data_IF_825231271624
#
_entry.id   IF_825231271624
#
_cell.length_a   1.000
_cell.length_b   1.000
_cell.length_c   1.000
_cell.angle_alpha   90.00
_cell.angle_beta   90.00
_cell.angle_gamma   90.00
#
_symmetry.space_group_name_H-M   'P 1'
#
loop_
_entity.id
_entity.type
_entity.pdbx_description
1 polymer ?
#
# COMPACT_ATOMS: atom_id res chain seq x y z
N UNK A 1 -16.08 -20.95 13.64
CA UNK A 1 -15.02 -19.74 15.34
C UNK A 1 -15.64 -18.26 15.41
N UNK A 2 -16.04 -18.19 16.80
CA UNK A 2 -16.53 -16.98 16.78
C UNK A 2 -15.59 -15.95 17.50
N UNK A 3 -15.47 -14.99 17.97
CA UNK A 3 -13.97 -13.95 18.38
C UNK A 3 -14.88 -12.73 19.23
N UNK A 4 -14.49 -11.96 20.18
CA UNK A 4 -14.88 -11.03 20.71
C UNK A 4 -13.87 -9.74 19.62
N UNK A 5 -15.27 -8.61 19.71
CA UNK A 5 -14.44 -7.64 18.84
C UNK A 5 -12.93 -6.88 19.34
N UNK A 6 -13.04 -7.21 20.73
CA UNK A 6 -11.22 -6.83 21.15
C UNK A 6 -10.45 -7.50 20.78
N UNK A 7 -10.41 -9.04 20.81
CA UNK A 7 -9.95 -10.07 20.09
C UNK A 7 -9.27 -9.63 18.83
N UNK A 8 -10.62 -9.06 18.11
CA UNK A 8 -10.29 -9.02 16.51
C UNK A 8 -9.96 -7.51 16.28
N UNK A 9 -9.63 -6.36 17.22
CA UNK A 9 -8.86 -5.46 17.32
C UNK A 9 -7.41 -6.05 17.19
N UNK A 10 -6.94 -6.58 18.60
CA UNK A 10 -5.63 -7.42 18.75
C UNK A 10 -4.81 -7.57 18.26
N UNK A 11 -5.81 -8.23 17.30
CA UNK A 11 -5.51 -9.21 16.39
C UNK A 11 -5.03 -8.63 15.15
N UNK A 12 -5.74 -7.61 14.10
CA UNK A 12 -5.22 -6.73 13.24
C UNK A 12 -4.01 -5.77 13.62
N UNK A 13 -4.12 -5.22 14.89
CA UNK A 13 -3.08 -4.31 15.44
C UNK A 13 -1.53 -4.73 15.30
N UNK A 14 -1.59 -6.33 15.80
CA UNK A 14 -0.72 -7.29 16.26
C UNK A 14 -0.08 -7.95 14.98
N UNK A 15 -0.76 -8.42 14.19
CA UNK A 15 -0.75 -8.75 12.74
C UNK A 15 -0.32 -7.75 11.71
N UNK A 16 -0.28 -6.29 12.28
CA UNK A 16 0.31 -5.46 11.07
C UNK A 16 1.30 -4.67 11.91
N UNK A 17 1.40 -5.34 12.87
CA UNK A 17 3.26 -4.94 13.47
C UNK A 17 3.14 -3.52 13.94
N UNK A 18 1.45 -3.01 14.43
CA UNK A 18 1.72 -2.11 14.84
C UNK A 18 1.36 -1.62 16.65
N UNK A 19 1.70 -2.93 17.36
CA UNK A 19 1.30 -3.03 18.62
C UNK A 19 2.86 -3.61 18.98
N UNK A 20 3.85 -3.51 19.41
CA UNK A 20 3.90 -2.17 19.20
C UNK A 20 4.90 -1.92 17.76
N UNK A 21 4.25 -0.59 17.68
CA UNK A 21 4.76 0.08 16.36
C UNK A 21 6.10 0.07 16.14
N UNK A 22 6.82 -0.30 14.55
CA UNK A 22 8.16 0.25 14.43
C UNK A 22 8.96 -1.31 15.20
N UNK A 23 7.98 -2.48 15.19
CA UNK A 23 8.74 -3.91 16.02
C UNK A 23 9.61 -4.25 14.88
N UNK A 24 8.98 -4.63 13.84
CA UNK A 24 10.46 -5.64 12.95
C UNK A 24 11.76 -4.82 12.90
N UNK A 25 12.57 -5.87 12.60
CA UNK A 25 14.42 -5.43 12.73
C UNK A 25 13.89 -4.18 11.78
N UNK A 26 15.36 -3.39 11.40
CA UNK A 26 15.34 -2.61 10.40
C UNK A 26 16.20 -3.26 9.44
N UNK A 27 16.42 -2.65 8.29
CA UNK A 27 16.78 -3.16 7.33
C UNK A 27 16.50 -3.67 6.30
N UNK A 28 16.85 -4.03 5.09
CA UNK A 28 16.55 -4.91 4.06
C UNK A 28 15.53 -6.32 4.30
N UNK A 29 15.93 -7.02 5.47
CA UNK A 29 15.18 -7.95 5.89
C UNK A 29 13.85 -7.98 6.53
N UNK A 30 14.09 -6.85 7.53
CA UNK A 30 12.71 -6.05 8.23
C UNK A 30 11.89 -5.70 6.74
N UNK A 31 12.12 -4.65 6.08
CA UNK A 31 10.99 -4.76 4.79
C UNK A 31 10.67 -5.67 4.46
N UNK A 32 11.60 -6.57 4.05
CA UNK A 32 10.88 -7.80 3.14
C UNK A 32 10.14 -8.72 3.83
N UNK A 33 10.32 -8.70 5.58
CA UNK A 33 9.26 -9.63 6.43
C UNK A 33 8.03 -8.59 6.19
N UNK A 34 7.39 -7.32 6.14
CA UNK A 34 7.03 -6.50 6.30
C UNK A 34 5.91 -6.85 4.52
N UNK A 35 6.54 -6.94 3.97
CA UNK A 35 6.34 -7.71 1.86
C UNK A 35 6.06 -8.96 2.33
N UNK A 36 6.77 -10.03 2.66
CA UNK A 36 6.44 -11.26 2.90
C UNK A 36 4.74 -11.38 3.87
N UNK A 37 4.83 -10.54 4.90
CA UNK A 37 3.33 -10.72 5.33
C UNK A 37 2.25 -10.27 4.77
N UNK A 38 2.32 -8.62 4.27
CA UNK A 38 1.18 -8.55 3.47
C UNK A 38 1.09 -8.66 1.82
N UNK A 39 1.94 -9.47 1.38
CA UNK A 39 2.37 -9.88 -0.33
C UNK A 39 2.09 -8.50 -1.62
N UNK A 40 1.64 -7.16 -0.76
CA UNK A 40 1.77 -6.22 -1.68
C UNK A 40 1.54 -5.06 -0.81
N UNK A 41 2.32 -3.79 -0.85
CA UNK A 41 2.24 -2.38 -0.54
C UNK A 41 1.58 -1.41 -1.72
N UNK A 42 0.53 -1.10 -1.70
CA UNK A 42 0.21 0.21 -2.53
C UNK A 42 1.06 1.19 -2.80
N UNK A 43 1.29 1.66 -3.93
CA UNK A 43 2.38 2.82 -4.43
C UNK A 43 1.30 3.65 -4.20
N UNK A 44 1.87 5.22 -4.17
CA UNK A 44 1.09 6.27 -4.34
C UNK A 44 2.18 7.98 -4.54
N UNK A 45 2.19 8.63 -5.64
CA UNK A 45 3.07 9.04 -6.24
C UNK A 45 3.16 10.67 -5.54
N UNK A 46 2.02 10.33 -4.33
CA UNK A 46 1.69 11.53 -3.31
C UNK A 46 2.84 11.57 -2.03
N UNK A 47 3.67 12.30 -1.96
CA UNK A 47 4.81 12.14 -1.37
C UNK A 47 4.99 13.71 -0.52
N UNK A 48 3.53 14.33 0.27
CA UNK A 48 3.49 14.99 1.07
C UNK A 48 3.69 15.06 2.41
N UNK A 49 3.84 13.71 3.03
CA UNK A 49 3.94 13.28 4.37
C UNK A 49 4.88 11.92 3.90
N UNK A 50 5.28 11.93 3.06
CA UNK A 50 5.71 10.52 3.12
C UNK A 50 5.21 9.79 1.86
N UNK A 51 5.80 9.11 0.90
CA UNK A 51 5.11 8.16 -0.29
C UNK A 51 4.47 7.08 0.58
N UNK A 52 3.00 6.61 0.15
CA UNK A 52 2.38 5.77 1.20
C UNK A 52 2.43 4.50 1.63
N UNK A 53 3.75 3.68 0.65
CA UNK A 53 4.30 2.60 0.85
C UNK A 53 5.69 2.67 2.01
N UNK A 54 6.28 3.91 1.93
CA UNK A 54 7.48 4.38 2.98
C UNK A 54 6.90 4.45 4.10
N UNK A 55 5.84 5.17 4.32
CA UNK A 55 4.86 5.25 5.41
C UNK A 55 3.89 3.98 6.13
N UNK A 56 3.57 3.31 5.20
CA UNK A 56 3.47 2.15 5.58
C UNK A 56 4.36 1.24 6.34
N UNK A 57 5.68 1.11 5.85
CA UNK A 57 7.16 0.86 5.61
C UNK A 57 7.50 1.33 7.29
N UNK A 58 7.57 2.80 7.26
CA UNK A 58 8.41 3.12 8.68
C UNK A 58 7.43 3.34 10.09
N UNK A 59 5.70 2.95 9.82
CA UNK A 59 4.70 2.64 10.78
C UNK A 59 5.66 1.34 11.45
N UNK A 60 5.88 0.20 10.58
CA UNK A 60 6.65 -1.02 10.86
C UNK A 60 8.01 -1.62 11.50
N UNK A 61 9.02 -0.78 10.50
CA UNK A 61 9.63 -1.06 10.63
C UNK A 61 11.34 -0.31 11.34
N UNK A 62 11.58 -0.95 12.31
CA UNK A 62 12.95 0.19 13.39
C UNK A 62 13.69 0.91 12.37
N UNK A 63 13.60 1.93 12.55
CA UNK A 63 14.54 3.26 11.74
C UNK A 63 14.32 2.72 10.12
N UNK A 64 13.26 2.79 9.71
CA UNK A 64 13.04 2.86 8.81
C UNK A 64 13.86 3.70 7.62
N UNK A 65 14.51 3.63 6.62
CA UNK A 65 15.55 4.45 5.71
C UNK A 65 14.17 4.68 4.23
N UNK A 66 13.86 5.14 3.88
CA UNK A 66 12.87 5.37 2.28
C UNK A 66 14.23 4.29 1.12
N UNK A 67 15.61 5.01 1.16
CA UNK A 67 16.82 4.21 0.79
C UNK A 67 16.37 2.66 0.06
N UNK A 68 15.79 1.88 1.68
CA UNK A 68 15.98 0.65 1.47
C UNK A 68 14.97 0.21 0.54
N UNK A 69 13.32 0.96 0.17
CA UNK A 69 12.93 0.21 -0.29
C UNK A 69 13.47 0.60 -2.26
N UNK A 70 14.15 1.67 -2.40
CA UNK A 70 14.83 2.08 -3.89
C UNK A 70 15.45 0.89 -3.91
N UNK A 71 16.78 0.40 -2.94
CA UNK A 71 17.62 -0.76 -2.95
C UNK A 71 16.94 -1.71 -3.27
N UNK A 72 15.57 -2.12 -2.74
CA UNK A 72 15.39 -3.54 -2.94
C UNK A 72 14.53 -3.74 -4.42
N UNK A 73 14.17 -2.52 -5.18
CA UNK A 73 14.34 -2.34 -7.15
C UNK A 73 15.51 -3.01 -7.29
N UNK A 74 16.33 -2.13 -7.10
CA UNK A 74 17.76 -2.14 -7.98
C UNK A 74 18.45 -4.03 -7.30
N UNK A 75 18.16 -4.63 -6.04
CA UNK A 75 18.46 -5.79 -5.80
C UNK A 75 17.31 -6.81 -6.90
N UNK A 76 16.24 -5.78 -7.73
CA UNK A 76 15.25 -6.66 -8.40
C UNK A 76 14.50 -7.75 -7.32
N UNK A 77 14.09 -7.55 -5.54
CA UNK A 77 13.51 -8.38 -4.58
C UNK A 77 12.32 -7.85 -4.76
N UNK A 78 11.75 -6.52 -5.36
CA UNK A 78 10.34 -5.97 -5.77
C UNK A 78 10.25 -5.75 -6.87
N UNK A 79 9.14 -5.80 -7.64
CA UNK A 79 8.72 -5.51 -8.70
C UNK A 79 7.32 -4.69 -8.27
N UNK A 80 7.15 -3.29 -9.56
CA UNK A 80 5.84 -2.84 -9.76
C UNK A 80 4.66 -3.87 -10.33
N UNK A 81 3.40 -4.17 -10.04
CA UNK A 81 2.57 -4.37 -10.67
C UNK A 81 0.85 -3.77 -10.27
N UNK A 82 -0.23 -4.02 -10.83
CA UNK A 82 -1.59 -3.91 -10.29
C UNK A 82 -1.96 -5.06 -9.20
N UNK A 83 -2.45 -4.79 -7.85
CA UNK A 83 -3.20 -5.71 -7.10
C UNK A 83 -4.52 -4.96 -6.92
N UNK A 84 -4.39 -4.25 -5.42
CA UNK A 84 -6.00 -3.60 -5.31
C UNK A 84 -5.89 -2.30 -6.21
N UNK A 85 -4.44 -1.54 -5.94
CA UNK A 85 -4.09 -0.48 -7.41
C UNK A 85 -2.59 -1.03 -7.40
N UNK A 86 -1.91 0.05 -8.05
CA UNK A 86 -0.40 -0.57 -8.27
C UNK A 86 0.21 -0.81 -7.01
N UNK A 87 0.84 -1.81 -6.70
CA UNK A 87 1.41 -1.95 -5.78
C UNK A 87 3.00 -2.40 -5.74
N UNK A 88 3.77 -2.24 -5.06
CA UNK A 88 4.98 -2.78 -4.50
C UNK A 88 4.85 -4.05 -4.15
N UNK A 89 5.70 -5.69 -4.87
CA UNK A 89 5.26 -7.03 -4.43
C UNK A 89 6.56 -7.59 -4.98
N UNK A 90 6.56 -8.81 -3.78
CA UNK A 90 7.86 -8.98 -3.69
C UNK A 90 7.76 -10.17 -5.43
N UNK A 91 9.12 -10.16 -5.81
CA UNK A 91 9.62 -10.41 -7.56
C UNK A 91 9.61 -12.12 -7.20
N UNK A 92 9.41 -12.65 -5.83
CA UNK A 92 9.11 -13.83 -5.87
C UNK A 92 7.17 -14.16 -6.21
N UNK A 93 6.61 -13.21 -6.24
CA UNK A 93 4.88 -13.13 -6.72
C UNK A 93 4.93 -13.29 -8.15
N UNK A 94 5.79 -12.51 -8.66
CA UNK A 94 5.64 -12.49 -10.62
C UNK A 94 4.70 -13.38 -10.78
N UNK A 95 4.98 -15.11 -11.04
CA UNK A 95 4.42 -15.96 -11.64
C UNK A 95 2.94 -15.52 -11.76
N UNK A 96 2.23 -14.84 -10.77
CA UNK A 96 0.65 -15.17 -10.57
C UNK A 96 0.48 -13.67 -10.86
N UNK A 97 1.27 -12.76 -10.70
CA UNK A 97 0.94 -11.75 -11.44
C UNK A 97 0.81 -10.77 -13.00
N UNK A 98 1.32 -12.01 -13.92
CA UNK A 98 1.34 -11.92 -15.18
C UNK A 98 0.16 -11.76 -15.71
N UNK A 99 -1.07 -11.82 -14.83
CA UNK A 99 -2.52 -11.45 -16.08
C UNK A 99 -2.49 -9.75 -15.64
N UNK A 100 -2.55 -9.15 -17.32
CA UNK A 100 -2.98 -7.60 -16.93
C UNK A 100 -4.28 -7.16 -16.30
N UNK A 101 -4.14 -6.59 -15.78
CA UNK A 101 -5.24 -5.44 -15.01
C UNK A 101 -5.36 -4.05 -15.66
N UNK A 102 -6.37 -4.23 -16.64
CA UNK A 102 -6.93 -2.99 -17.03
C UNK A 102 -8.41 -3.29 -17.60
N UNK A 103 -9.26 -2.12 -18.00
CA UNK A 103 -9.99 -2.12 -18.80
C UNK A 103 -9.80 -2.38 -20.42
N UNK A 104 -8.65 -2.25 -21.11
CA UNK A 104 -8.09 -2.42 -21.77
C UNK A 104 -7.41 -4.11 -21.75
N UNK A 105 -7.51 -4.85 -22.03
CA UNK A 105 -6.85 -6.30 -22.42
C UNK A 105 -5.37 -6.21 -23.04
N UNK A 106 -4.32 -7.48 -23.00
CA UNK A 106 -3.58 -7.71 -24.05
C UNK A 106 -3.67 -7.88 -25.49
N UNK A 107 -4.85 -8.07 -26.29
CA UNK A 107 -5.17 -7.33 -27.61
C UNK A 107 -5.38 -5.98 -28.29
N UNK A 108 -5.66 -5.54 -27.52
CA UNK A 108 -5.49 -3.87 -27.08
C UNK A 108 -4.01 -3.15 -27.48
N UNK A 109 -3.14 -3.66 -26.26
CA UNK A 109 -2.08 -3.09 -25.89
C UNK A 109 -1.31 -3.86 -27.32
N UNK A 110 -1.39 -4.95 -27.86
CA UNK A 110 -0.90 -5.40 -28.90
C UNK A 110 -0.86 -5.13 -30.51
N UNK A 111 -2.51 -4.34 -30.23
CA UNK A 111 -3.33 -3.48 -31.76
C UNK A 111 -2.22 -2.12 -31.01
N UNK A 112 -1.60 -1.46 -30.23
CA UNK A 112 -1.14 -0.11 -30.15
C UNK A 112 0.37 -0.48 -30.61
N UNK A 113 1.09 -1.56 -30.18
CA UNK A 113 2.24 -2.14 -30.47
C UNK A 113 2.17 -2.10 -32.40
N UNK A 114 1.24 -2.61 -32.70
CA UNK A 114 0.88 -2.94 -34.33
C UNK A 114 0.86 -1.87 -34.79
N UNK A 115 0.43 -0.77 -34.96
CA UNK A 115 -0.30 0.34 -35.18
C UNK A 115 0.65 1.29 -35.06
N UNK A 116 1.63 1.13 -34.33
CA UNK A 116 3.24 1.92 -34.27
C UNK A 116 4.31 1.02 -34.04
N UNK A 117 4.68 0.23 -35.07
CA UNK A 117 5.91 -0.52 -35.09
C UNK A 117 6.86 0.14 -34.97
N UNK A 118 7.14 1.38 -36.07
CA UNK A 118 8.45 2.08 -36.05
C UNK A 118 8.87 2.55 -35.01
N UNK A 119 7.59 3.47 -33.77
CA UNK A 119 8.13 3.51 -32.49
C UNK A 119 8.43 2.66 -31.91
N UNK A 120 7.77 1.58 -31.53
CA UNK A 120 7.57 0.37 -30.68
C UNK A 120 8.98 -0.19 -31.15
N UNK A 121 9.09 -0.47 -32.12
CA UNK A 121 10.83 -1.22 -32.54
C UNK A 121 12.20 0.05 -31.71
N UNK A 122 12.14 1.51 -32.12
CA UNK A 122 12.77 2.37 -31.64
C UNK A 122 13.24 2.08 -29.91
N UNK A 123 11.60 2.15 -29.26
CA UNK A 123 11.66 2.65 -28.06
C UNK A 123 12.73 1.16 -27.40
N UNK A 124 11.97 -0.28 -28.01
CA UNK A 124 12.87 -1.18 -27.56
C UNK A 124 14.19 -1.80 -27.76
N UNK A 125 15.01 -0.93 -29.17
CA UNK A 125 15.68 -0.86 -29.74
C UNK A 125 16.72 -0.16 -28.81
N UNK A 126 16.36 1.05 -28.40
CA UNK A 126 17.25 1.69 -27.17
C UNK A 126 17.42 1.43 -26.02
N UNK A 127 15.93 0.55 -25.55
CA UNK A 127 16.29 -0.10 -24.25
C UNK A 127 17.21 -1.71 -24.31
N UNK A 128 17.10 -2.20 -25.29
CA UNK A 128 18.34 -3.41 -25.65
C UNK A 128 19.40 -2.18 -25.54
N UNK A 129 20.21 -1.27 -26.39
CA UNK A 129 21.46 -1.18 -25.99
C UNK A 129 21.33 -0.13 -25.57
N UNK A 130 20.94 0.40 -24.72
CA UNK A 130 20.88 1.73 -23.50
C UNK A 130 20.66 1.34 -22.12
N UNK A 131 19.84 0.09 -21.68
CA UNK A 131 19.80 -0.14 -20.51
C UNK A 131 18.33 0.78 -20.05
N UNK A 132 17.92 0.92 -18.81
CA UNK A 132 16.76 1.59 -18.55
C UNK A 132 16.78 2.63 -19.09
N UNK A 133 15.85 2.91 -19.37
CA UNK A 133 15.02 4.18 -20.38
C UNK A 133 13.44 5.10 -19.36
N UNK A 134 13.65 5.97 -19.53
CA UNK A 134 12.02 6.35 -19.36
C UNK A 134 11.29 7.23 -20.57
N UNK A 135 10.02 7.08 -20.96
CA UNK A 135 9.44 7.60 -21.56
C UNK A 135 9.76 9.20 -22.08
N UNK A 136 10.41 9.95 -21.10
CA UNK A 136 10.53 11.36 -21.30
C UNK A 136 12.29 11.11 -21.69
N UNK A 137 12.67 10.06 -22.19
CA UNK A 137 14.14 9.88 -22.69
C UNK A 137 13.93 9.83 -24.34
N UNK A 138 12.90 10.17 -24.88
CA UNK A 138 12.12 9.59 -26.31
C UNK A 138 11.50 11.79 -26.74
N UNK A 139 11.62 11.95 -27.75
CA UNK A 139 10.83 13.08 -28.40
C UNK A 139 9.79 12.56 -28.41
N UNK A 140 8.90 13.59 -27.68
CA UNK A 140 7.09 13.28 -28.00
C UNK A 140 6.36 13.23 -29.21
N UNK A 141 5.62 12.17 -29.27
CA UNK A 141 5.12 11.67 -30.50
C UNK A 141 3.39 11.61 -30.48
N UNK A 142 3.24 12.74 -31.55
CA UNK A 142 1.61 12.86 -31.48
C UNK A 142 0.99 11.80 -31.68
N UNK A 143 0.04 10.80 -31.72
CA UNK A 143 -0.77 10.18 -32.48
C UNK A 143 -2.28 9.61 -31.90
N UNK A 144 -2.54 8.48 -32.23
CA UNK A 144 -4.14 8.57 -31.90
C UNK A 144 -4.48 7.54 -30.50
N UNK A 145 -3.68 7.03 -30.08
CA UNK A 145 -3.95 6.31 -28.86
C UNK A 145 -4.85 7.51 -27.67
N UNK A 146 -5.84 7.02 -26.90
CA UNK A 146 -6.55 7.84 -26.03
C UNK A 146 -6.21 7.20 -24.56
N UNK A 147 -5.77 8.09 -23.83
CA UNK A 147 -5.56 7.85 -22.37
C UNK A 147 -7.22 7.26 -21.54
N UNK A 148 -7.10 7.04 -20.47
CA UNK A 148 -8.18 6.24 -20.00
C UNK A 148 -9.35 7.71 -19.46
N UNK A 149 -8.50 9.13 -19.83
CA UNK A 149 -9.81 10.10 -19.69
C UNK A 149 -9.95 10.63 -21.09
N UNK A 150 -9.82 9.81 -22.21
CA UNK A 150 -10.10 10.04 -23.60
C UNK A 150 -9.05 11.15 -24.66
N UNK A 151 -7.93 11.54 -23.91
CA UNK A 151 -7.55 12.80 -24.30
C UNK A 151 -6.43 12.36 -25.03
N UNK A 152 -5.80 12.95 -26.63
CA UNK A 152 -4.40 12.30 -27.21
C UNK A 152 -3.23 11.61 -25.96
N UNK A 153 -2.88 10.61 -26.36
CA UNK A 153 -1.83 10.37 -25.27
C UNK A 153 -0.47 10.43 -25.97
N UNK A 154 0.77 10.58 -25.81
CA UNK A 154 1.91 10.73 -26.26
C UNK A 154 2.09 9.16 -26.91
N UNK A 155 2.48 8.96 -28.41
CA UNK A 155 2.57 7.73 -28.89
C UNK A 155 3.77 6.53 -27.82
N UNK A 156 4.88 7.27 -27.31
CA UNK A 156 5.88 6.84 -26.61
C UNK A 156 5.41 6.23 -25.38
N UNK A 157 4.53 6.62 -24.82
CA UNK A 157 3.61 6.55 -23.30
C UNK A 157 2.78 4.92 -23.59
N UNK A 158 2.38 5.30 -24.71
CA UNK A 158 1.34 4.07 -24.65
C UNK A 158 2.17 3.02 -25.16
N UNK A 159 3.28 3.01 -25.63
CA UNK A 159 3.92 2.07 -26.06
C UNK A 159 4.67 1.30 -25.01
N UNK A 160 5.60 2.05 -24.52
CA UNK A 160 5.83 1.74 -23.01
C UNK A 160 4.57 0.89 -22.32
N UNK A 161 3.80 1.65 -22.11
CA UNK A 161 2.58 1.02 -21.28
C UNK A 161 1.68 -0.25 -22.12
N UNK A 162 2.12 -0.27 -23.12
CA UNK A 162 1.89 -1.49 -23.75
C UNK A 162 2.93 -3.19 -23.99
N UNK A 163 4.18 -2.09 -23.87
CA UNK A 163 5.10 -3.29 -23.44
C UNK A 163 5.18 -4.13 -22.23
N UNK A 164 5.30 -2.98 -21.11
CA UNK A 164 4.62 -3.47 -19.79
C UNK A 164 3.48 -4.09 -19.89
N UNK A 165 2.29 -3.91 -20.61
CA UNK A 165 1.14 -5.21 -20.10
C UNK A 165 1.91 -6.60 -21.09
N UNK A 166 2.35 -6.30 -22.18
CA UNK A 166 2.68 -7.10 -22.88
C UNK A 166 3.72 -8.29 -22.22
N UNK A 167 4.54 -7.76 -21.13
CA UNK A 167 5.55 -8.56 -20.43
C UNK A 167 6.76 -8.41 -21.38
N UNK A 168 7.15 -7.06 -22.12
CA UNK A 168 8.64 -6.94 -22.59
C UNK A 168 9.24 -6.19 -21.71
N UNK A 169 9.21 -5.36 -20.93
CA UNK A 169 9.70 -4.35 -20.43
C UNK A 169 9.10 -4.23 -19.14
N UNK A 170 9.88 -4.05 -18.26
CA UNK A 170 9.11 -4.22 -16.87
C UNK A 170 9.78 -2.97 -16.06
N UNK A 171 9.29 -1.79 -15.03
CA UNK A 171 9.74 -1.00 -14.22
C UNK A 171 11.62 -1.42 -13.28
N UNK A 172 12.57 -0.58 -13.85
CA UNK A 172 13.92 -0.76 -13.44
C UNK A 172 14.00 -0.32 -11.54
N UNK A 173 13.56 1.42 -11.96
CA UNK A 173 13.95 1.97 -10.78
C UNK A 173 13.23 3.12 -11.07
N UNK A 174 12.53 4.42 -10.18
CA UNK A 174 11.83 5.50 -9.76
C UNK A 174 13.35 6.44 -9.68
N UNK A 175 13.20 7.70 -9.98
CA UNK A 175 13.73 8.91 -9.86
C UNK A 175 12.72 9.59 -9.29
N UNK A 176 12.25 10.37 -8.01
CA UNK A 176 10.98 10.74 -7.82
C UNK A 176 9.97 10.27 -8.65
N UNK A 177 9.37 10.52 -9.39
CA UNK A 177 7.79 10.26 -10.03
C UNK A 177 8.50 9.70 -11.45
N UNK A 178 9.48 10.40 -11.79
CA UNK A 178 10.29 9.59 -12.92
C UNK A 178 10.25 7.64 -13.01
N UNK A 179 9.58 7.32 -14.40
CA UNK A 179 9.56 5.79 -14.17
C UNK A 179 10.94 5.33 -15.42
N UNK A 180 11.90 4.17 -14.82
CA UNK A 180 12.63 4.14 -15.63
C UNK A 180 12.55 2.37 -16.07
N UNK A 181 12.19 1.87 -17.55
CA UNK A 181 12.19 0.86 -17.80
C UNK A 181 13.42 -0.09 -18.71
N UNK A 182 13.45 -1.43 -18.33
CA UNK A 182 13.93 -1.96 -18.80
C UNK A 182 13.69 -3.42 -19.05
N UNK A 183 14.51 -4.27 -20.16
CA UNK A 183 13.77 -5.50 -20.34
C UNK A 183 13.76 -6.28 -19.30
N UNK A 184 12.39 -7.27 -19.16
CA UNK A 184 11.82 -7.86 -18.42
C UNK A 184 12.93 -8.64 -17.94
N UNK A 185 13.67 -9.67 -18.50
CA UNK A 185 14.53 -10.74 -18.84
C UNK A 185 15.62 -10.50 -17.95
N UNK A 186 15.96 -8.85 -17.50
CA UNK A 186 17.20 -8.35 -17.08
C UNK A 186 16.50 -7.69 -15.50
N UNK A 187 15.41 -7.94 -15.34
CA UNK A 187 14.49 -7.43 -14.17
C UNK A 187 14.09 -8.71 -13.27
N UNK A 188 14.06 -9.71 -13.69
CA UNK A 188 13.44 -10.97 -13.03
C UNK A 188 14.17 -12.19 -13.77
N UNK A 189 14.57 -12.95 -11.83
CA UNK A 189 15.38 -13.95 -12.40
C UNK A 189 14.45 -15.18 -13.80
N UNK A 190 15.41 -15.77 -15.01
CA UNK A 190 14.89 -16.66 -15.94
C UNK A 190 13.77 -18.15 -15.44
N UNK A 191 13.98 -18.37 -14.15
CA UNK A 191 13.02 -19.18 -13.29
C UNK A 191 12.24 -18.95 -13.04
N UNK A 192 11.35 -17.36 -12.79
CA UNK A 192 10.14 -16.18 -12.24
C UNK A 192 9.82 -16.69 -13.82
N UNK A 193 10.67 -16.37 -15.03
CA UNK A 193 9.96 -15.98 -15.85
C UNK A 193 9.38 -17.32 -16.69
N UNK A 194 10.52 -18.24 -16.49
CA UNK A 194 9.89 -19.70 -16.89
C UNK A 194 8.64 -20.47 -16.71
N UNK A 195 8.09 -19.56 -15.45
CA UNK A 195 7.33 -20.60 -14.48
C UNK A 195 6.14 -19.72 -15.16
N UNK A 196 5.40 -21.05 -15.72
CA UNK A 196 3.77 -20.71 -16.06
C UNK A 196 2.52 -21.01 -14.94
N UNK A 197 2.09 -20.62 -14.95
CA UNK A 197 0.92 -20.75 -13.80
C UNK A 197 -0.88 -20.40 -14.62
N UNK A 198 -1.45 -21.36 -14.17
CA UNK A 198 -2.72 -21.16 -14.93
C UNK A 198 -4.12 -19.90 -14.49
N UNK A 199 -4.40 -19.57 -15.52
CA UNK A 199 -5.65 -18.48 -15.15
C UNK A 199 -5.91 -18.43 -14.37
N UNK A 200 -6.84 -19.85 -13.96
CA UNK A 200 -7.32 -19.86 -12.66
C UNK A 200 -6.69 -19.84 -11.52
N UNK A 201 -5.06 -20.17 -11.07
CA UNK A 201 -4.91 -20.00 -10.19
C UNK A 201 -4.20 -18.63 -9.99
N UNK A 202 -3.68 -17.97 -11.26
CA UNK A 202 -3.35 -16.32 -10.71
C UNK A 202 -4.54 -15.62 -10.00
N UNK A 203 -5.77 -16.06 -10.30
CA UNK A 203 -6.63 -15.38 -10.13
C UNK A 203 -7.16 -15.53 -8.68
N UNK A 204 -7.27 -16.77 -8.10
CA UNK A 204 -7.26 -17.38 -6.98
C UNK A 204 -6.16 -16.99 -5.95
N UNK A 205 -4.43 -16.71 -6.25
CA UNK A 205 -3.63 -16.29 -5.52
C UNK A 205 -3.60 -14.69 -5.18
N UNK A 206 -4.30 -13.96 -6.35
CA UNK A 206 -4.73 -12.83 -6.23
C UNK A 206 -5.95 -12.65 -5.49
N UNK A 207 -6.82 -13.04 -5.72
CA UNK A 207 -7.57 -13.11 -3.89
C UNK A 207 -7.47 -13.66 -3.02
N UNK A 208 -6.90 -14.51 -2.55
CA UNK A 208 -5.72 -14.79 -1.43
C UNK A 208 -4.71 -13.66 -0.96
N UNK A 209 -4.16 -12.98 -2.13
CA UNK A 209 -3.25 -11.57 -1.43
C UNK A 209 -3.80 -10.94 -1.13
N UNK A 210 -5.52 -10.73 -1.05
CA UNK A 210 -5.94 -9.29 -0.78
C UNK A 210 -6.44 -10.04 1.33
N UNK A 211 -6.96 -11.08 1.23
CA UNK A 211 -7.07 -11.67 2.54
C UNK A 211 -5.73 -11.45 3.44
N UNK A 212 -4.70 -11.71 2.99
CA UNK A 212 -3.37 -11.76 3.43
C UNK A 212 -2.77 -10.10 3.91
N UNK A 213 -3.19 -9.33 2.80
CA UNK A 213 -3.21 -8.02 3.09
C UNK A 213 -3.63 -7.49 4.25
N UNK A 214 -5.30 -7.62 4.75
CA UNK A 214 -5.48 -6.99 5.47
C UNK A 214 -5.69 -7.71 6.80
N UNK A 215 -6.19 -9.31 6.59
CA UNK A 215 -5.56 -10.36 7.71
C UNK A 215 -7.21 -10.58 8.18
N UNK A 216 -8.27 -9.75 7.80
CA UNK A 216 -9.66 -9.97 8.20
C UNK A 216 -11.19 -9.10 7.56
N UNK A 217 -10.67 -9.71 6.08
CA UNK A 217 -12.04 -9.16 5.39
C UNK A 217 -13.37 -10.01 4.89
N UNK A 218 -14.18 -9.36 5.10
CA UNK A 218 -15.89 -9.94 4.38
C UNK A 218 -15.59 -10.61 3.07
N UNK A 219 -16.52 -11.09 3.13
CA UNK A 219 -16.72 -11.82 1.28
C UNK A 219 -17.08 -10.75 0.55
N UNK A 220 -18.18 -9.58 0.75
CA UNK A 220 -17.94 -8.71 -0.04
C UNK A 220 -17.13 -7.70 -0.43
N UNK A 221 -16.25 -7.54 0.51
CA UNK A 221 -15.20 -6.31 0.43
C UNK A 221 -15.81 -5.20 0.10
N UNK A 222 -15.57 -3.96 1.47
CA UNK A 222 -15.32 -2.50 0.73
C UNK A 222 -14.45 -1.89 -0.07
N UNK A 223 -14.90 -0.64 -0.50
CA UNK A 223 -13.77 -0.16 -1.14
C UNK A 223 -12.68 -0.01 -2.32
N UNK A 224 -13.69 -1.16 -3.01
CA UNK A 224 -12.60 -1.65 -4.30
C UNK A 224 -11.83 -2.61 -4.22
N UNK A 225 -11.85 -3.06 -2.62
CA UNK A 225 -11.14 -4.21 -1.92
C UNK A 225 -10.43 -5.84 -3.01
N UNK A 226 -11.92 -5.58 -3.70
CA UNK A 226 -11.59 -7.13 -4.69
C UNK A 226 -11.83 -6.35 -6.10
N UNK A 227 -11.46 -5.60 -6.36
CA UNK A 227 -11.11 -4.95 -8.03
C UNK A 227 -10.77 -5.87 -8.69
N UNK A 228 -10.42 -5.98 -10.19
CA UNK A 228 -9.56 -6.72 -10.94
C UNK A 228 -9.18 -7.68 -10.27
N UNK A 229 -10.19 -8.72 -10.07
CA UNK A 229 -9.34 -10.24 -9.64
C UNK A 229 -10.60 -10.74 -10.33
N UNK A 230 -12.00 -10.72 -9.98
CA UNK A 230 -12.77 -11.58 -10.92
C UNK A 230 -14.49 -10.79 -10.98
N UNK A 231 -14.83 -10.77 -11.52
CA UNK A 231 -16.64 -10.37 -11.45
C UNK A 231 -16.97 -11.14 -9.90
N UNK A 232 -17.75 -11.19 -9.31
CA UNK A 232 -18.46 -11.85 -8.09
C UNK A 232 -18.83 -13.53 -8.63
N UNK A 233 -19.32 -13.62 -9.60
CA UNK A 233 -19.83 -14.39 -10.16
C UNK A 233 -19.12 -15.57 -11.39
N UNK A 234 -19.07 -16.54 -11.69
CA UNK A 234 -18.48 -17.53 -12.68
C UNK A 234 -19.27 -16.81 -13.92
N UNK A 235 -18.78 -17.09 -15.20
CA UNK A 235 -18.96 -17.25 -16.28
C UNK A 235 -18.01 -18.69 -17.26
N UNK A 236 -18.54 -19.01 -18.18
CA UNK A 236 -18.17 -20.29 -18.94
C UNK A 236 -16.35 -20.01 -19.16
N UNK A 237 -16.38 -19.19 -19.46
CA UNK A 237 -14.70 -18.62 -19.71
C UNK A 237 -13.85 -18.52 -18.58
N UNK A 238 -14.52 -17.79 -17.51
CA UNK A 238 -13.60 -17.54 -16.16
C UNK A 238 -14.18 -17.93 -14.62
N UNK A 239 -13.55 -18.47 -13.65
CA UNK A 239 -14.15 -18.50 -12.56
C UNK A 239 -14.74 -17.08 -11.89
N UNK A 240 -15.48 -16.98 -11.41
CA UNK A 240 -16.10 -16.10 -10.37
C UNK A 240 -15.16 -15.99 -9.27
N UNK A 241 -15.24 -14.55 -8.42
CA UNK A 241 -15.09 -14.51 -6.98
C UNK A 241 -15.37 -15.53 -5.90
N UNK A 242 -16.89 -15.68 -6.19
CA UNK A 242 -17.36 -16.07 -4.85
C UNK A 242 -17.09 -17.76 -5.13
N UNK A 243 -16.98 -18.13 -5.98
CA UNK A 243 -16.02 -19.67 -6.46
C UNK A 243 -14.32 -20.04 -5.80
N UNK A 244 -13.95 -18.93 -6.29
CA UNK A 244 -12.62 -19.02 -5.73
C UNK A 244 -12.97 -18.74 -4.27
N UNK A 245 -13.63 -17.96 -3.93
CA UNK A 245 -13.43 -17.88 -2.72
C UNK A 245 -14.05 -19.39 -1.43
N UNK A 246 -14.39 -19.87 -1.69
CA UNK A 246 -15.25 -21.42 -1.51
C UNK A 246 -14.12 -22.20 -1.91
N UNK A 247 -13.78 -22.42 -3.08
CA UNK A 247 -12.26 -23.11 -3.18
C UNK A 247 -11.03 -22.83 -2.24
N UNK A 248 -11.32 -21.60 -1.78
CA UNK A 248 -10.08 -21.30 -0.77
C UNK A 248 -10.31 -21.63 0.65
N UNK A 249 -11.31 -21.79 1.16
CA UNK A 249 -12.28 -22.48 2.09
C UNK A 249 -12.16 -23.53 2.49
N UNK A 250 -12.63 -24.73 1.47
CA UNK A 250 -12.73 -25.82 1.14
C UNK A 250 -10.89 -26.40 1.13
N UNK A 251 -10.28 -25.52 0.86
CA UNK A 251 -8.78 -26.15 0.95
C UNK A 251 -8.08 -25.27 2.06
N UNK A 252 -8.94 -25.04 2.98
CA UNK A 252 -8.63 -24.35 4.15
C UNK A 252 -7.66 -23.45 4.75
N UNK A 253 -7.09 -22.51 3.37
CA UNK A 253 -7.03 -21.77 3.44
C UNK A 253 -6.78 -20.29 4.20
N UNK A 254 -8.46 -20.40 3.75
CA UNK A 254 -9.01 -19.33 4.90
C UNK A 254 -10.08 -19.76 5.55
N UNK A 255 -10.19 -19.13 6.77
CA UNK A 255 -11.27 -20.22 7.62
C UNK A 255 -12.21 -18.84 7.93
N UNK A 256 -13.93 -19.46 7.86
CA UNK A 256 -14.76 -18.44 8.44
C UNK A 256 -14.68 -18.21 10.09
N UNK A 257 -15.12 -17.16 10.60
CA UNK A 257 -15.02 -16.17 11.52
C UNK A 257 -16.16 -15.64 11.69
N UNK A 258 -16.81 -15.55 13.03
CA UNK A 258 -17.79 -14.51 13.46
C UNK A 258 -16.91 -13.45 14.62
N UNK A 259 -16.95 -12.24 13.81
CA UNK A 259 -16.74 -11.33 15.18
C UNK A 259 -18.20 -10.65 15.65
N UNK A 260 -17.85 -10.65 16.83
CA UNK A 260 -18.89 -9.96 17.83
C UNK A 260 -19.42 -8.32 17.23
N UNK A 261 -20.47 -7.77 17.29
CA UNK A 261 -20.58 -6.70 16.57
C UNK A 261 -20.54 -5.68 14.85
N UNK A 262 -19.97 -7.34 14.69
CA UNK A 262 -19.72 -7.14 13.02
C UNK A 262 -20.59 -8.08 11.97
N UNK A 263 -21.33 -7.13 11.24
CA UNK A 263 -22.12 -7.91 10.58
C UNK A 263 -21.71 -8.37 9.41
N UNK A 264 -22.06 -10.64 9.29
CA UNK A 264 -21.24 -10.88 8.34
C UNK A 264 -20.22 -11.73 8.70
N UNK A 265 -19.81 -13.07 8.23
CA UNK A 265 -18.58 -13.42 8.21
C UNK A 265 -17.28 -13.33 8.20
N UNK A 266 -16.49 -13.09 8.37
CA UNK A 266 -14.93 -12.58 7.69
C UNK A 266 -14.42 -13.82 8.27
N UNK A 267 -12.99 -13.80 6.95
CA UNK A 267 -12.33 -14.68 6.56
C UNK A 267 -10.49 -14.65 7.34
N UNK A 268 -10.58 -15.33 7.92
CA UNK A 268 -8.82 -15.11 8.44
C UNK A 268 -8.02 -16.59 7.59
N UNK A 269 -6.71 -16.09 7.33
CA UNK A 269 -5.67 -16.66 7.18
C UNK A 269 -5.72 -18.12 8.05
N UNK A 270 -5.43 -19.58 7.47
CA UNK A 270 -5.39 -20.51 8.52
C UNK A 270 -4.39 -20.65 9.60
N UNK A 271 -3.43 -20.18 9.21
CA UNK A 271 -1.89 -20.18 9.65
C UNK A 271 -2.20 -18.43 10.63
N UNK A 272 -2.89 -17.81 10.50
CA UNK A 272 -3.43 -16.87 11.78
C UNK A 272 -4.50 -16.64 12.85
N UNK A 273 -5.18 -17.94 12.60
CA UNK A 273 -6.66 -18.25 13.46
C UNK A 273 -5.71 -18.59 14.99
N UNK A 274 -4.55 -18.45 15.28
CA UNK A 274 -4.14 -18.95 16.63
C UNK A 274 -3.74 -17.59 17.20
N UNK A 275 -3.48 -16.83 16.54
CA UNK A 275 -3.09 -15.11 16.87
C UNK A 275 -4.64 -14.53 17.00
N UNK A 276 -5.60 -15.00 16.26
CA UNK A 276 -6.67 -14.09 15.97
C UNK A 276 -7.31 -14.70 17.46
N UNK A 277 -7.21 -15.80 18.34
CA UNK A 277 -7.54 -16.60 18.67
C UNK A 277 -7.16 -15.47 20.16
N UNK A 278 -6.05 -15.83 20.43
CA UNK A 278 -4.93 -15.35 21.44
C UNK A 278 -4.36 -14.34 21.34
N UNK A 279 -4.71 -12.98 20.58
CA UNK A 279 -4.28 -12.06 20.40
C UNK A 279 -3.16 -11.30 21.49
N UNK A 280 -2.05 -10.89 21.12
CA UNK A 280 -1.30 -10.81 22.64
C UNK A 280 -1.98 -8.98 23.07
N UNK A 281 -1.57 -8.64 24.37
CA UNK A 281 -1.83 -7.46 24.90
C UNK A 281 -1.11 -6.16 24.16
N UNK A 282 -1.70 -5.32 23.57
CA UNK A 282 -1.56 -4.22 22.89
C UNK A 282 0.11 -3.17 23.43
N UNK A 283 0.97 -3.54 23.54
CA UNK A 283 1.56 -2.28 24.01
C UNK A 283 1.85 -0.79 23.63
N UNK A 284 2.13 0.41 24.52
CA UNK A 284 1.88 1.57 24.10
C UNK A 284 2.94 1.56 23.51
N UNK A 285 2.43 2.01 22.36
CA UNK A 285 3.29 2.77 21.05
C UNK A 285 2.18 3.27 20.09
N UNK A 286 2.54 4.54 19.45
CA UNK A 286 1.86 5.15 18.81
C UNK A 286 2.69 5.04 17.04
N UNK A 287 1.52 4.81 16.31
CA UNK A 287 1.58 4.20 14.85
C UNK A 287 0.81 5.61 13.96
N UNK A 288 1.58 6.49 12.85
CA UNK A 288 1.09 6.65 12.33
C UNK A 288 1.11 5.98 10.57
N UNK A 289 -0.78 5.91 10.63
CA UNK A 289 -1.22 5.26 9.73
C UNK A 289 -1.63 5.69 8.50
N UNK A 290 -0.78 5.21 7.26
CA UNK A 290 -0.62 5.73 5.74
C UNK A 290 -2.22 5.48 5.04
N UNK A 291 -2.54 6.58 4.57
CA UNK A 291 -4.11 6.52 3.75
C UNK A 291 -4.33 5.54 3.24
N UNK A 292 -3.15 4.90 2.78
CA UNK A 292 -3.62 3.20 1.67
C UNK A 292 -3.22 2.21 2.29
N UNK A 293 -2.73 2.08 3.67
CA UNK A 293 -2.45 1.02 4.53
C UNK A 293 -3.79 0.09 4.35
N UNK A 294 -3.11 -1.49 4.39
CA UNK A 294 -4.58 -2.42 4.04
C UNK A 294 -5.25 -2.62 5.33
N UNK A 295 -4.81 -2.23 6.18
CA UNK A 295 -5.65 -2.28 7.68
C UNK A 295 -6.90 -1.29 7.27
N UNK A 296 -6.96 -0.08 6.45
CA UNK A 296 -8.27 0.91 6.28
C UNK A 296 -8.44 0.09 5.42
N UNK A 297 -8.38 -1.08 4.38
CA UNK A 297 -9.64 -0.71 3.33
C UNK A 297 -11.00 -1.88 3.19
N UNK A 298 -11.12 -2.34 4.72
CA UNK A 298 -12.62 -2.19 5.12
C UNK A 298 -12.54 -1.19 5.72
N UNK A 299 -13.41 0.15 5.56
CA UNK A 299 -13.88 1.30 6.26
C UNK A 299 -15.06 1.07 7.09
N UNK A 300 -16.00 0.16 6.56
CA UNK A 300 -16.99 -0.63 7.31
C UNK A 300 -16.50 -1.40 8.70
N UNK A 301 -15.31 -2.07 8.14
CA UNK A 301 -15.44 -2.63 9.77
C UNK A 301 -14.25 -2.04 10.33
N UNK A 302 -13.63 -1.11 10.09
CA UNK A 302 -12.99 -0.14 10.95
C UNK A 302 -13.71 0.94 11.46
N UNK A 303 -14.64 1.18 11.18
CA UNK A 303 -15.50 2.19 11.72
C UNK A 303 -16.24 0.54 13.25
N UNK A 304 -16.77 -0.21 12.64
CA UNK A 304 -17.66 -0.98 13.54
C UNK A 304 -16.38 -1.41 14.79
N UNK A 305 -15.25 -2.17 14.65
CA UNK A 305 -14.37 -2.49 15.22
C UNK A 305 -13.64 -1.17 16.40
N UNK A 306 -13.09 -0.16 15.73
CA UNK A 306 -12.22 0.91 16.26
C UNK A 306 -13.20 2.09 16.45
N UNK A 307 -14.21 2.36 15.80
CA UNK A 307 -15.43 3.29 16.23
C UNK A 307 -14.58 4.34 15.80
N UNK A 308 -13.81 4.17 14.20
CA UNK A 308 -13.05 5.40 13.87
C UNK A 308 -13.45 5.41 12.07
N UNK A 309 -14.03 6.66 11.86
CA UNK A 309 -13.79 6.51 10.50
C UNK A 309 -13.43 7.30 9.81
N UNK A 310 -12.67 6.74 8.74
CA UNK A 310 -11.72 7.20 8.20
C UNK A 310 -12.16 7.45 6.28
N UNK A 311 -11.76 9.11 5.91
CA UNK A 311 -12.08 8.98 4.36
C UNK A 311 -10.74 9.42 4.44
N UNK A 312 -10.05 9.35 3.24
CA UNK A 312 -9.00 10.39 1.87
C UNK A 312 -9.48 11.19 1.48
N UNK A 313 -9.82 12.19 1.84
CA UNK A 313 -10.18 13.76 1.58
C UNK A 313 -9.63 14.25 0.04
N UNK A 314 -8.01 13.70 -0.22
CA UNK A 314 -7.15 14.28 -0.77
C UNK A 314 -8.05 14.62 -2.49
N UNK A 315 -8.99 14.01 -2.95
CA UNK A 315 -9.92 14.11 -3.98
C UNK A 315 -10.49 15.31 -3.61
N UNK A 316 -10.86 16.09 -2.60
CA UNK A 316 -11.96 16.53 -2.31
C UNK A 316 -11.43 18.30 -2.40
N UNK A 317 -12.09 19.34 -2.52
CA UNK A 317 -12.10 20.42 -2.62
C UNK A 317 -11.63 20.89 -1.39
N UNK A 318 -10.64 22.24 -1.46
CA UNK A 318 -10.07 22.52 0.06
C UNK A 318 -11.14 22.90 0.74
N UNK A 319 -12.52 23.22 0.22
CA UNK A 319 -13.57 24.11 1.24
C UNK A 319 -14.23 22.59 1.83
N UNK A 320 -14.64 21.59 1.22
CA UNK A 320 -15.04 20.32 1.79
C UNK A 320 -14.46 19.55 2.21
N UNK A 321 -13.01 19.70 2.77
CA UNK A 321 -12.52 18.76 3.36
C UNK A 321 -12.44 19.18 5.48
N UNK A 322 -12.79 18.31 5.89
CA UNK A 322 -13.15 18.35 7.12
C UNK A 322 -11.80 18.51 8.35
N UNK A 323 -11.05 17.77 7.42
CA UNK A 323 -9.44 17.18 8.20
C UNK A 323 -8.25 17.93 7.58
N UNK A 324 -8.41 17.87 6.27
CA UNK A 324 -7.04 18.11 5.60
C UNK A 324 -7.16 17.35 4.10
N UNK A 325 -5.73 17.41 3.59
CA UNK A 325 -5.56 17.50 2.41
C UNK A 325 -4.58 15.39 2.57
N UNK A 326 -3.50 15.51 3.34
CA UNK A 326 -2.89 14.32 3.63
C UNK A 326 -3.19 13.91 5.57
N UNK A 327 -4.01 13.34 5.59
CA UNK A 327 -4.16 13.47 6.89
C UNK A 327 -4.13 11.12 7.37
N UNK A 328 -3.05 11.55 8.75
CA UNK A 328 -2.95 10.34 9.06
C UNK A 328 -3.20 9.82 10.17
N UNK A 329 -4.42 8.86 10.10
CA UNK A 329 -4.73 8.11 11.59
C UNK A 329 -3.62 7.66 12.65
N UNK A 330 -3.82 8.25 13.73
CA UNK A 330 -3.18 7.65 15.21
C UNK A 330 -3.66 6.48 15.60
N UNK A 331 -2.99 5.51 15.47
CA UNK A 331 -3.18 4.10 16.06
C UNK A 331 -2.48 4.09 17.82
N UNK A 332 -3.23 3.79 18.51
CA UNK A 332 -2.37 3.81 20.00
C UNK A 332 -2.95 2.36 20.72
N UNK A 333 -1.72 1.71 21.30
CA UNK A 333 -2.45 0.30 21.61
C UNK A 333 -3.21 -0.43 20.09
N UNK A 334 -4.32 -0.82 20.60
CA UNK A 334 -4.75 -1.07 19.72
C UNK A 334 -6.38 0.09 19.48
N UNK A 335 -6.30 0.86 19.33
CA UNK A 335 -7.19 2.23 19.07
C UNK A 335 -7.08 3.17 17.99
N UNK A 336 -7.78 3.75 17.34
CA UNK A 336 -7.55 4.94 16.69
C UNK A 336 -7.64 5.98 17.43
N UNK A 337 -6.78 7.10 17.57
CA UNK A 337 -7.33 8.02 18.88
C UNK A 337 -7.08 9.34 18.80
N UNK A 338 -7.07 9.36 16.90
CA UNK A 338 -7.00 10.73 16.16
C UNK A 338 -6.35 10.66 15.24
N UNK A 339 -6.04 12.23 14.37
CA UNK A 339 -5.61 12.27 13.36
C UNK A 339 -4.58 13.13 13.35
N UNK A 340 -3.48 12.93 12.45
CA UNK A 340 -2.66 13.92 12.56
C UNK A 340 -2.45 14.50 10.72
N UNK A 341 -2.26 15.63 10.83
CA UNK A 341 -1.91 16.16 9.05
C UNK A 341 -0.28 16.62 9.08
N UNK A 342 0.63 16.09 9.04
CA UNK A 342 1.78 16.38 8.57
C UNK A 342 2.65 16.71 7.12
N UNK A 343 3.03 17.57 7.19
CA UNK A 343 4.15 18.28 6.00
C UNK A 343 5.45 18.22 5.88
N UNK A 344 6.17 17.38 5.06
CA UNK A 344 7.60 17.38 4.92
C UNK A 344 7.80 18.37 4.03
N UNK A 345 8.64 19.09 4.88
CA UNK A 345 9.66 20.69 3.78
C UNK A 345 10.91 20.07 4.03
N UNK A 346 11.49 19.81 2.50
CA UNK A 346 12.42 18.50 1.86
C UNK A 346 13.30 20.15 2.55
N UNK A 347 13.10 21.48 1.60
CA UNK A 347 13.74 22.57 1.06
C UNK A 347 14.43 22.96 2.59
N UNK A 348 13.46 23.35 3.87
CA UNK A 348 13.30 23.72 4.80
C UNK A 348 14.28 23.03 6.29
N UNK A 349 14.36 21.22 5.80
CA UNK A 349 14.56 20.69 6.31
C UNK A 349 13.73 20.20 8.15
N UNK A 350 12.34 20.73 7.61
CA UNK A 350 11.69 20.53 8.66
C UNK A 350 10.19 19.68 8.42
N UNK A 351 9.62 19.00 9.37
CA UNK A 351 8.01 18.80 9.43
C UNK A 351 6.79 19.95 9.95
N UNK A 352 5.79 19.78 9.01
CA UNK A 352 5.28 20.95 9.52
C UNK A 352 4.08 20.01 10.51
N UNK A 353 3.58 20.58 11.55
CA UNK A 353 2.76 19.65 11.52
C UNK A 353 0.96 20.83 11.68
N UNK A 354 0.38 20.29 10.25
CA UNK A 354 -1.10 21.69 9.95
C UNK A 354 -2.14 20.99 10.75
N UNK A 355 -2.21 20.07 11.57
CA UNK A 355 -3.49 19.97 11.87
C UNK A 355 -3.30 18.87 12.65
N UNK A 356 -3.87 18.55 14.25
CA UNK A 356 -3.99 17.70 14.82
C UNK A 356 -5.44 17.14 15.51
N UNK A 357 -6.08 15.83 15.34
CA UNK A 357 -7.51 16.02 15.83
C UNK A 357 -7.57 15.19 16.96
N UNK A 358 -8.32 14.68 17.66
CA UNK A 358 -8.34 13.69 18.92
C UNK A 358 -10.16 13.51 18.59
N UNK A 359 -9.99 12.06 18.95
CA UNK A 359 -11.46 11.38 18.89
C UNK A 359 -11.97 11.69 19.73
N UNK A 360 -13.45 11.50 19.92
CA UNK A 360 -14.29 12.01 20.79
C UNK A 360 -13.88 11.30 22.80
N UNK A 361 -13.97 11.54 23.56
CA UNK A 361 -13.72 10.70 24.78
C UNK A 361 -11.79 10.50 24.60
N UNK A 362 -11.32 11.10 24.02
CA UNK A 362 -9.71 10.70 24.34
C UNK A 362 -9.22 11.68 24.65
N UNK A 363 -8.61 11.49 25.97
CA UNK A 363 -7.61 12.84 26.69
C UNK A 363 -6.19 12.39 26.46
N UNK A 364 -5.68 12.91 25.52
CA UNK A 364 -4.08 12.55 25.80
C UNK A 364 -3.22 12.51 26.86
N UNK A 365 -3.52 13.50 27.75
CA UNK A 365 -2.51 13.63 29.16
C UNK A 365 -3.37 12.48 30.48
N UNK A 366 -4.43 11.79 29.92
CA UNK A 366 -5.15 10.76 31.00
C UNK A 366 -4.67 9.59 30.20
N UNK A 367 -4.21 9.19 29.29
CA UNK A 367 -3.79 7.94 28.47
C UNK A 367 -2.65 7.37 29.05
N UNK A 368 -2.14 6.48 29.59
CA UNK A 368 -1.17 5.81 30.02
C UNK A 368 -0.41 5.60 28.90
N UNK A 369 0.78 6.17 29.12
CA UNK A 369 1.95 6.15 28.33
C UNK A 369 1.66 6.63 26.92
N UNK A 370 0.38 7.14 26.64
CA UNK A 370 0.56 7.66 25.35
C UNK A 370 1.26 9.40 25.14
N UNK A 371 1.53 10.14 26.07
CA UNK A 371 2.24 10.95 25.73
C UNK A 371 3.71 10.85 25.52
N UNK A 372 4.86 9.79 25.97
CA UNK A 372 5.84 9.60 25.67
C UNK A 372 5.94 8.49 24.09
N UNK A 373 4.65 7.42 23.94
CA UNK A 373 4.50 6.81 22.45
C UNK A 373 4.31 8.01 21.01
N UNK A 374 3.46 9.17 21.86
CA UNK A 374 3.73 10.46 20.48
C UNK A 374 5.08 10.89 20.59
N UNK A 375 5.92 11.05 21.76
CA UNK A 375 7.04 11.81 21.33
C UNK A 375 7.84 10.89 20.39
N UNK A 376 7.74 9.80 20.79
CA UNK A 376 8.36 8.52 19.92
C UNK A 376 8.36 8.28 18.84
N UNK A 377 7.31 8.72 18.30
CA UNK A 377 6.07 8.50 17.36
C UNK A 377 6.67 9.87 15.92
N UNK A 378 6.63 11.09 16.71
CA UNK A 378 7.29 12.15 16.79
C UNK A 378 8.84 12.21 16.33
N UNK A 379 9.56 12.18 16.80
CA UNK A 379 11.21 11.88 17.02
C UNK A 379 11.24 10.82 15.71
N UNK A 380 10.64 9.63 15.50
CA UNK A 380 10.56 8.56 14.95
C UNK A 380 10.74 8.92 13.02
N UNK A 381 9.34 9.95 13.09
CA UNK A 381 9.06 10.53 12.18
C UNK A 381 10.17 11.84 11.52
N UNK A 382 10.21 12.53 12.45
CA UNK A 382 11.38 13.33 11.97
C UNK A 382 12.94 12.98 11.06
N UNK A 383 13.07 11.79 11.58
CA UNK A 383 14.08 11.28 11.53
C UNK A 383 13.80 10.08 9.98
N UNK A 384 13.14 9.72 9.86
CA UNK A 384 12.45 9.47 8.66
C UNK A 384 12.59 10.17 7.35
N UNK A 385 11.82 11.67 7.72
CA UNK A 385 11.88 12.42 7.04
C UNK A 385 12.60 13.24 6.40
N UNK A 386 14.05 13.10 7.20
CA UNK A 386 15.22 14.01 6.94
C UNK A 386 15.26 15.11 7.64
N UNK A 387 14.07 15.43 8.19
CA UNK A 387 14.07 16.87 8.82
C UNK A 387 14.49 16.93 10.15
N UNK A 388 15.09 18.05 10.80
CA UNK A 388 15.60 18.38 11.68
C UNK A 388 15.17 18.65 12.91
N UNK A 389 13.82 19.43 12.77
CA UNK A 389 12.93 20.28 13.42
C UNK A 389 11.39 20.11 13.18
N UNK A 390 10.60 20.34 14.43
CA UNK A 390 9.40 20.29 13.87
C UNK A 390 8.17 21.44 14.00
N UNK A 391 7.74 21.96 13.43
CA UNK A 391 7.07 23.03 13.53
C UNK A 391 5.35 22.82 13.24
N UNK A 392 4.43 23.77 14.23
CA UNK A 392 3.52 23.28 14.62
C UNK A 392 2.43 24.61 14.23
N UNK A 393 1.49 24.63 13.34
CA UNK A 393 0.46 25.66 13.01
C UNK A 393 0.20 26.29 14.39
N UNK A 394 -0.17 27.51 14.43
CA UNK A 394 0.01 28.73 15.31
C UNK A 394 -1.51 28.03 16.20
N UNK A 395 -2.52 27.77 16.03
CA UNK A 395 -3.55 27.21 16.52
C UNK A 395 -3.61 25.69 17.70
N UNK A 396 -2.23 24.83 17.37
CA UNK A 396 -1.82 23.61 17.81
C UNK A 396 -0.88 23.95 19.09
N UNK A 397 -1.25 25.33 19.57
CA UNK A 397 0.38 25.83 20.65
C UNK A 397 0.29 24.86 21.94
N UNK A 398 -0.56 24.33 22.27
CA UNK A 398 -1.40 23.50 23.52
C UNK A 398 -0.69 22.32 23.31
N UNK A 399 -0.79 21.62 22.09
CA UNK A 399 -0.25 20.31 21.76
C UNK A 399 1.14 20.08 21.80
N UNK A 400 1.55 21.32 20.60
CA UNK A 400 3.11 21.89 20.74
C UNK A 400 3.82 22.03 22.56
N UNK A 401 2.92 22.54 23.40
CA UNK A 401 3.15 22.03 24.70
C UNK A 401 3.84 20.59 24.78
N UNK A 402 1.93 20.03 24.70
CA UNK A 402 2.53 18.61 25.51
C UNK A 402 3.48 17.91 25.11
N UNK A 403 3.89 17.46 23.32
CA UNK A 403 4.37 16.88 22.93
C UNK A 403 5.72 17.15 22.49
N UNK A 404 6.36 18.71 23.08
CA UNK A 404 7.21 18.87 22.47
C UNK A 404 8.47 18.74 24.20
N UNK A 405 9.37 17.74 24.16
CA UNK A 405 10.47 17.64 25.03
C UNK A 405 11.01 18.62 24.61
N UNK A 406 12.88 18.99 25.22
CA UNK A 406 13.80 19.86 25.17
C UNK A 406 14.21 19.23 23.91
N UNK A 407 14.43 18.41 23.83
CA UNK A 407 14.77 17.69 22.78
C UNK A 407 14.60 17.68 21.14
N UNK A 408 13.37 18.09 21.45
CA UNK A 408 12.64 18.18 20.14
C UNK A 408 12.81 19.65 19.37
N UNK A 409 13.19 20.64 20.21
CA UNK A 409 13.71 22.13 19.89
C UNK A 409 15.09 22.52 19.23
N UNK A 410 15.75 21.22 19.11
CA UNK A 410 17.05 21.92 18.34
C UNK A 410 16.94 21.44 16.67
#
# INVERSE_FOLDING_TARGET
VKVSAEAARRFLVARHFLAPARSVAGGLDGVMEVFRRFGSIQFDPIAVAGRNHDLVLHARVASYEPAWCDELYERREIFEATNKALSLIPASEFPWFRLPFGRKGPRFHAAILAENAVVAERVLGRIRAEGALSALDFEPEHGAPKDWFGMPENVVRAVFEAYTVTGAIGLARREGNRRYYDLLERLLPAGLLAREVPVREQLRHKLLSRYRAHGLLGAGGAGGTFDRIANPESTPQRPGRNELREELIELGSLVPVDVEGVRGKRLVLKEELALLQAPPEPAPSVAFIAPFDSLLWDNALVANLFGFEYVWEGFFPPARRRWGWYVLPICFRDRFVGRIEPRIDRDQGRVQVLGLWWEDGFAPRRADGFVDAMRDALRAYLRFAGAGRLEWAPHLATEKRLFLARDLLS
#
